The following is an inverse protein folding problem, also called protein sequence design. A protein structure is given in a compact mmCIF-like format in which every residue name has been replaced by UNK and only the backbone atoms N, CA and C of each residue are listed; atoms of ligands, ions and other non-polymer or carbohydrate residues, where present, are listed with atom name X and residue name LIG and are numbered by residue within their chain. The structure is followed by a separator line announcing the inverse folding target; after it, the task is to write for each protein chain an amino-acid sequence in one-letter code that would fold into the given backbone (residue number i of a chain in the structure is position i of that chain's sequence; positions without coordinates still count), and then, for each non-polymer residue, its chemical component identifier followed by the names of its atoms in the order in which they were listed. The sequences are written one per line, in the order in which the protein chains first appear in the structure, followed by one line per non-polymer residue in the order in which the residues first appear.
data_IF_332045173668
#
_entry.id   IF_332045173668
#
_cell.length_a   1.000
_cell.length_b   1.000
_cell.length_c   1.000
_cell.angle_alpha   90.00
_cell.angle_beta   90.00
_cell.angle_gamma   90.00
#
_symmetry.space_group_name_H-M   'P 1'
#
loop_
_entity.id
_entity.type
_entity.pdbx_description
1 polymer ?
#
# COMPACT_ATOMS: atom_id res chain seq x y z
N UNK A 1 -19.29 17.81 2.10
CA UNK A 1 -17.85 17.07 1.75
C UNK A 1 -17.38 17.49 3.79
N UNK A 2 -16.02 16.57 3.90
CA UNK A 2 -15.69 16.38 5.14
C UNK A 2 -15.35 17.92 5.39
N UNK A 3 -15.10 18.17 6.79
CA UNK A 3 -14.88 19.60 7.55
C UNK A 3 -13.18 19.82 6.55
N UNK A 4 -12.10 18.54 7.31
CA UNK A 4 -11.01 18.61 6.60
C UNK A 4 -10.54 18.70 4.93
N UNK A 5 -11.53 18.37 4.22
CA UNK A 5 -12.06 18.92 2.94
C UNK A 5 -11.83 20.61 2.86
N UNK A 6 -13.00 21.15 3.59
CA UNK A 6 -13.42 22.47 3.60
C UNK A 6 -11.80 23.13 4.20
N UNK A 7 -11.50 23.13 4.81
CA UNK A 7 -9.93 23.80 5.65
C UNK A 7 -8.70 23.31 4.75
N UNK A 8 -8.55 22.29 4.13
CA UNK A 8 -7.61 22.52 3.18
C UNK A 8 -8.01 22.81 1.86
N UNK A 9 -9.47 23.46 1.55
CA UNK A 9 -9.49 24.08 0.35
C UNK A 9 -9.65 25.57 1.04
N UNK A 10 -9.79 25.94 1.43
CA UNK A 10 -9.74 27.52 2.51
C UNK A 10 -8.15 27.89 2.67
N UNK A 11 -7.20 26.42 2.57
CA UNK A 11 -5.64 27.13 2.92
C UNK A 11 -4.97 26.88 1.69
N UNK A 12 -6.06 27.50 0.51
CA UNK A 12 -5.12 27.34 -0.85
C UNK A 12 -3.67 28.10 -0.58
N UNK A 13 -2.60 28.24 0.56
CA UNK A 13 -1.67 28.34 0.12
C UNK A 13 -0.67 27.24 0.27
N UNK A 14 -0.18 26.53 -0.38
CA UNK A 14 0.82 25.42 -0.52
C UNK A 14 2.02 25.78 0.46
N UNK A 15 1.92 26.17 1.27
CA UNK A 15 3.42 26.62 2.20
C UNK A 15 2.80 25.97 3.65
N UNK A 16 1.42 26.08 3.79
CA UNK A 16 0.88 25.49 4.89
C UNK A 16 0.71 24.34 5.51
N UNK A 17 2.10 23.72 5.22
CA UNK A 17 2.36 22.35 5.29
C UNK A 17 0.94 21.80 6.18
N UNK A 18 0.07 20.23 5.90
CA UNK A 18 -0.81 20.01 6.78
C UNK A 18 0.12 19.60 8.28
N UNK A 19 0.13 20.61 9.08
CA UNK A 19 0.56 20.25 10.55
C UNK A 19 -0.08 19.07 11.14
N UNK A 20 0.62 18.38 11.79
CA UNK A 20 0.12 17.19 12.65
C UNK A 20 -0.68 17.70 13.52
N UNK A 21 -0.81 18.46 14.52
CA UNK A 21 -1.58 19.27 15.47
C UNK A 21 -3.28 19.17 14.69
N UNK A 22 -3.45 19.80 13.33
CA UNK A 22 -4.61 20.20 12.37
C UNK A 22 -4.78 18.68 12.28
N UNK A 23 -4.30 17.94 12.25
CA UNK A 23 -4.70 16.23 11.85
C UNK A 23 -4.94 15.33 12.87
N UNK A 24 -4.49 15.73 14.05
CA UNK A 24 -4.90 15.12 15.36
C UNK A 24 -6.73 15.51 16.20
N UNK A 25 -6.78 16.08 15.19
CA UNK A 25 -8.56 16.87 15.41
C UNK A 25 -9.76 15.37 14.84
N UNK A 26 -8.78 14.63 13.97
CA UNK A 26 -9.69 14.19 13.40
C UNK A 26 -9.26 12.37 13.26
N UNK A 27 -10.12 11.56 13.26
CA UNK A 27 -10.19 10.15 13.65
C UNK A 27 -9.46 9.35 12.28
N UNK A 28 -8.08 8.71 12.32
CA UNK A 28 -7.91 7.84 11.58
C UNK A 28 -8.96 7.69 10.10
N UNK A 29 -10.08 7.55 10.31
CA UNK A 29 -10.95 7.39 9.34
C UNK A 29 -11.63 8.62 8.61
N UNK A 30 -12.03 9.67 9.03
CA UNK A 30 -11.61 10.93 8.55
C UNK A 30 -10.40 10.95 7.74
N UNK A 31 -9.33 11.18 7.95
CA UNK A 31 -8.15 10.90 7.36
C UNK A 31 -7.74 10.33 6.46
N UNK A 32 -8.49 9.14 6.28
CA UNK A 32 -8.08 7.89 4.93
C UNK A 32 -9.05 8.97 3.65
N UNK A 33 -10.42 8.77 4.25
CA UNK A 33 -11.40 9.39 3.42
C UNK A 33 -11.05 10.67 2.52
N UNK A 34 -10.66 11.56 3.48
CA UNK A 34 -9.56 12.84 2.58
C UNK A 34 -8.75 12.42 2.28
N UNK A 35 -8.03 11.58 2.21
CA UNK A 35 -6.79 11.05 1.12
C UNK A 35 -6.99 10.66 -0.34
N UNK A 36 -8.04 9.91 0.27
CA UNK A 36 -8.70 9.26 -0.98
C UNK A 36 -9.67 9.92 -1.95
N UNK A 37 -10.24 11.22 -1.34
CA UNK A 37 -10.73 12.38 -2.20
C UNK A 37 -9.76 13.14 -2.64
N UNK A 38 -8.75 13.33 -2.06
CA UNK A 38 -7.54 14.06 -2.73
C UNK A 38 -7.02 13.09 -4.23
N UNK A 39 -7.11 12.01 -3.73
CA UNK A 39 -6.34 11.52 -4.78
C UNK A 39 -7.50 11.21 -6.30
N UNK A 40 -8.94 11.39 -5.96
CA UNK A 40 -9.84 11.12 -6.57
C UNK A 40 -10.25 12.46 -7.58
N UNK A 41 -9.20 13.30 -6.97
CA UNK A 41 -9.49 14.67 -7.30
C UNK A 41 -8.07 15.37 -8.11
N UNK A 42 -7.31 14.37 -8.21
CA UNK A 42 -5.49 14.18 -8.91
C UNK A 42 -4.83 15.18 -7.81
N UNK A 43 -5.18 15.84 -6.45
CA UNK A 43 -4.40 16.50 -5.86
C UNK A 43 -3.27 15.16 -5.21
N UNK A 44 -2.46 14.52 -5.71
CA UNK A 44 -1.88 13.49 -5.41
C UNK A 44 -0.46 14.11 -4.34
N UNK A 45 0.42 15.08 -4.94
CA UNK A 45 0.94 15.54 -3.65
C UNK A 45 0.86 16.06 -2.48
N UNK A 46 -0.58 16.59 -2.43
CA UNK A 46 -1.61 16.80 -0.72
C UNK A 46 -1.97 15.37 -0.46
N UNK A 47 -2.13 14.51 -1.19
CA UNK A 47 -2.70 12.92 -0.84
C UNK A 47 -1.70 12.68 -0.10
N UNK A 48 -0.05 12.54 -0.12
CA UNK A 48 0.85 12.02 0.17
C UNK A 48 1.43 12.93 1.19
N UNK A 49 1.50 13.80 1.12
CA UNK A 49 1.89 14.75 2.89
C UNK A 49 0.97 14.62 3.56
N UNK A 50 -0.30 14.39 3.45
CA UNK A 50 -1.36 13.90 4.37
C UNK A 50 -1.05 12.98 5.15
N UNK A 51 -0.79 12.17 4.27
CA UNK A 51 -0.26 10.84 4.39
C UNK A 51 0.66 10.35 5.31
N UNK A 52 1.78 11.08 5.29
CA UNK A 52 2.88 10.93 5.50
C UNK A 52 2.95 11.99 7.15
N UNK A 53 2.35 12.50 7.83
CA UNK A 53 1.57 13.61 8.56
C UNK A 53 0.62 12.66 9.51
N UNK A 54 -0.20 11.58 9.09
CA UNK A 54 -0.62 10.95 9.46
C UNK A 54 -0.44 9.66 10.14
N UNK A 55 0.99 9.22 9.20
CA UNK A 55 1.28 8.10 9.65
C UNK A 55 2.23 8.11 10.71
N UNK A 56 2.92 9.52 11.10
CA UNK A 56 3.75 10.22 12.33
C UNK A 56 2.24 10.30 13.32
N UNK A 57 1.37 10.43 13.22
CA UNK A 57 -0.32 10.91 14.33
C UNK A 57 -0.47 8.77 14.57
N UNK A 58 -0.50 8.19 13.85
CA UNK A 58 -1.23 6.87 13.65
C UNK A 58 -0.18 5.82 13.29
N UNK A 59 1.11 5.42 13.72
CA UNK A 59 1.47 4.48 13.21
C UNK A 59 1.17 3.04 12.87
N UNK A 60 0.27 2.78 14.30
CA UNK A 60 -0.49 1.61 14.01
C UNK A 60 -1.71 1.51 13.85
N UNK A 61 -2.23 2.30 13.35
CA UNK A 61 -3.74 2.89 12.20
C UNK A 61 -3.63 1.39 11.33
N UNK A 62 -4.65 0.78 11.32
CA UNK A 62 -4.70 -0.36 9.91
C UNK A 62 -5.20 1.11 9.23
N UNK A 63 -6.19 1.50 9.10
CA UNK A 63 -6.68 2.38 8.34
C UNK A 63 -5.39 3.46 7.27
N UNK A 64 -4.76 3.70 8.02
CA UNK A 64 -3.36 4.77 7.61
C UNK A 64 -2.50 4.04 7.02
N UNK A 65 -2.49 2.60 7.62
CA UNK A 65 -1.22 1.85 6.85
C UNK A 65 -1.74 1.32 5.61
N UNK A 66 -3.07 1.30 5.20
CA UNK A 66 -3.57 0.83 4.04
C UNK A 66 -3.56 1.74 2.90
N UNK A 67 -3.99 2.93 3.43
CA UNK A 67 -4.09 4.21 2.48
C UNK A 67 -2.90 4.55 2.66
N UNK A 68 -1.84 4.48 3.14
CA UNK A 68 -0.17 5.41 3.18
C UNK A 68 0.47 3.68 2.43
N UNK A 69 0.13 2.69 3.00
CA UNK A 69 0.63 2.04 1.34
C UNK A 69 0.48 1.81 0.40
N UNK A 70 -0.60 2.31 0.46
CA UNK A 70 -1.62 2.23 -1.24
C UNK A 70 -1.13 3.66 -2.33
N UNK A 71 -0.50 4.77 -1.26
CA UNK A 71 -0.02 5.91 -1.85
C UNK A 71 1.14 5.35 -2.25
N UNK A 72 2.44 4.78 -1.45
CA UNK A 72 3.50 4.60 -1.93
C UNK A 72 3.57 4.11 -2.92
N UNK A 73 2.22 2.51 -3.09
CA UNK A 73 2.72 1.79 -4.22
C UNK A 73 2.43 2.58 -5.52
N UNK A 74 1.28 3.42 -5.69
CA UNK A 74 0.83 4.66 -6.30
C UNK A 74 2.19 5.12 -7.25
N UNK A 75 2.88 5.60 -6.03
CA UNK A 75 4.38 6.61 -6.17
C UNK A 75 5.10 5.63 -6.86
N UNK A 76 5.27 4.84 -7.22
CA UNK A 76 6.21 3.98 -7.35
C UNK A 76 7.60 3.57 -6.23
N UNK A 77 6.99 4.28 -4.95
CA UNK A 77 7.95 4.20 -4.20
C UNK A 77 7.60 2.45 -2.90
N UNK A 78 8.54 1.41 -4.01
CA UNK A 78 8.43 0.30 -3.45
C UNK A 78 8.58 0.14 -2.09
N UNK A 79 9.92 0.48 -1.90
CA UNK A 79 10.39 0.49 -0.51
C UNK A 79 9.63 0.43 0.68
N UNK A 80 8.97 1.70 0.40
CA UNK A 80 7.78 2.32 1.28
C UNK A 80 6.58 1.65 1.22
N UNK A 81 6.04 0.93 0.13
CA UNK A 81 5.25 0.09 0.35
C UNK A 81 5.04 -1.10 0.81
N UNK A 82 6.42 -1.58 0.63
CA UNK A 82 6.66 -3.11 1.68
C UNK A 82 6.19 -3.09 2.65
N UNK A 83 7.40 -2.01 3.45
CA UNK A 83 7.39 -1.30 5.02
C UNK A 83 6.03 -1.68 5.56
N UNK A 84 5.12 -0.69 4.91
CA UNK A 84 4.02 -0.38 5.23
C UNK A 84 2.57 -1.42 5.27
N UNK A 85 3.03 -2.09 4.31
CA UNK A 85 1.93 -2.98 3.94
C UNK A 85 2.50 -4.90 4.51
N UNK A 86 3.62 -4.69 5.02
CA UNK A 86 4.22 -5.74 5.34
C UNK A 86 3.49 -5.85 7.08
N UNK A 87 3.92 -4.64 8.07
CA UNK A 87 3.01 -3.70 8.80
C UNK A 87 1.71 -4.03 8.74
N UNK A 88 1.12 -3.73 7.78
CA UNK A 88 -0.73 -3.62 8.20
C UNK A 88 -0.85 -5.50 8.31
N UNK A 89 -0.13 -5.94 7.40
CA UNK A 89 -0.54 -7.90 7.01
C UNK A 89 -0.05 -8.26 8.22
N UNK A 90 0.87 -7.68 8.97
CA UNK A 90 1.44 -8.43 10.79
C UNK A 90 0.33 -8.24 11.41
N UNK A 91 -0.06 -6.64 11.47
CA UNK A 91 -1.43 -6.51 12.38
C UNK A 91 -2.83 -7.24 11.63
N UNK A 92 -3.07 -7.16 10.61
CA UNK A 92 -4.43 -8.13 10.05
C UNK A 92 -4.21 -9.65 10.71
N UNK A 93 -3.31 -10.16 10.29
CA UNK A 93 -2.86 -11.40 10.56
C UNK A 93 -3.92 -12.72 9.22
N UNK A 94 -4.80 -13.54 10.17
CA UNK A 94 -5.23 -14.33 9.44
C UNK A 94 -6.62 -13.98 8.41
N UNK A 95 -6.35 -11.88 8.97
CA UNK A 95 -8.29 -11.66 8.75
C UNK A 95 -7.66 -10.49 7.16
N UNK A 96 -6.54 -10.62 7.03
CA UNK A 96 -5.89 -9.68 6.21
C UNK A 96 -6.84 -9.53 4.61
N UNK A 97 -7.51 -8.39 4.17
CA UNK A 97 -8.35 -8.07 3.03
C UNK A 97 -7.26 -8.67 1.78
N UNK A 98 -8.26 -9.46 1.24
CA UNK A 98 -7.15 -9.35 -0.31
C UNK A 98 -6.65 -8.22 -1.29
N UNK A 99 -7.09 -7.01 -0.79
CA UNK A 99 -6.22 -6.44 -1.46
C UNK A 99 -4.74 -5.95 -0.40
N UNK A 100 -4.84 -5.97 0.30
CA UNK A 100 -3.43 -6.08 0.98
C UNK A 100 -2.65 -7.25 0.54
N UNK A 101 -2.80 -8.47 0.40
CA UNK A 101 -2.26 -9.53 -0.02
C UNK A 101 -1.41 -8.93 -1.78
N UNK A 102 -2.72 -8.48 -2.72
CA UNK A 102 -2.46 -8.22 -4.19
C UNK A 102 -1.01 -7.09 -3.96
N UNK A 103 -1.58 -5.89 -3.12
CA UNK A 103 -0.05 -4.62 -3.49
C UNK A 103 0.48 -4.88 -3.12
N UNK A 104 0.61 -5.58 -1.80
CA UNK A 104 2.02 -6.45 -0.79
C UNK A 104 2.78 -7.53 -2.22
N UNK A 105 2.32 -8.10 -2.95
CA UNK A 105 2.96 -8.62 -3.64
C UNK A 105 3.59 -8.05 -4.80
N UNK A 106 2.55 -7.14 -5.30
CA UNK A 106 2.67 -6.63 -6.39
C UNK A 106 4.00 -5.32 -6.12
N UNK A 107 4.53 -4.87 -4.66
CA UNK A 107 5.27 -3.67 -4.25
C UNK A 107 6.54 -5.05 -4.33
N UNK A 108 6.25 -5.91 -3.93
CA UNK A 108 7.63 -7.08 -3.13
C UNK A 108 8.21 -7.25 -4.64
N UNK A 109 7.30 -7.68 -5.93
CA UNK A 109 8.13 -8.04 -7.01
C UNK A 109 8.59 -6.54 -7.82
N UNK A 110 7.85 -5.78 -7.39
CA UNK A 110 8.41 -4.20 -8.28
C UNK A 110 10.03 -4.20 -7.18
N UNK A 111 9.96 -4.23 -5.82
CA UNK A 111 11.03 -3.99 -5.04
C UNK A 111 12.27 -5.28 -5.30
N UNK A 112 12.13 -5.91 -6.61
CA UNK A 112 12.98 -6.86 -6.85
C UNK A 112 13.02 -7.84 -5.86
N UNK A 113 12.23 -8.32 -5.16
CA UNK A 113 11.87 -9.33 -3.78
C UNK A 113 10.94 -10.43 -4.89
N UNK A 114 11.74 -11.31 -5.27
CA UNK A 114 10.32 -12.09 -6.28
C UNK A 114 9.87 -13.29 -5.41
N UNK A 115 10.81 -13.59 -4.51
CA UNK A 115 10.70 -14.88 -3.67
C UNK A 115 9.71 -14.34 -2.47
N UNK A 116 9.97 -13.11 -1.94
CA UNK A 116 9.20 -13.30 -0.91
C UNK A 116 7.59 -12.41 -1.23
N UNK A 117 7.67 -11.79 -2.99
CA UNK A 117 6.46 -11.35 -3.33
C UNK A 117 5.39 -13.33 -3.67
N UNK A 118 6.56 -14.06 -4.33
CA UNK A 118 5.59 -15.67 -4.45
C UNK A 118 5.09 -15.80 -3.33
N UNK A 119 6.05 -16.27 -2.16
CA UNK A 119 5.24 -15.89 -0.30
C UNK A 119 3.93 -15.60 -0.41
N UNK A 120 3.17 -14.54 -0.76
CA UNK A 120 2.79 -13.60 -0.37
C UNK A 120 1.81 -13.82 -0.95
N UNK A 121 1.63 -14.23 -1.99
CA UNK A 121 0.68 -14.57 -3.85
C UNK A 121 0.02 -16.05 -2.41
N UNK A 122 1.05 -17.30 -2.13
CA UNK A 122 0.67 -18.56 -1.91
C UNK A 122 -0.22 -18.17 -0.74
N UNK A 123 0.06 -17.44 0.20
CA UNK A 123 -0.24 -17.16 1.80
C UNK A 123 -1.72 -16.50 0.94
N UNK A 124 -1.77 -15.51 0.34
CA UNK A 124 -3.72 -15.09 0.16
C UNK A 124 -4.26 -15.97 -0.82
N UNK A 125 -3.29 -16.44 -1.53
CA UNK A 125 -4.02 -17.90 -2.08
C UNK A 125 -5.19 -18.88 -1.55
N UNK A 126 -4.06 -19.06 -0.07
CA UNK A 126 -4.67 -20.00 1.08
C UNK A 126 -6.06 -19.27 1.53
N UNK A 127 -6.06 -17.98 1.53
CA UNK A 127 -7.48 -17.31 2.16
C UNK A 127 -8.39 -17.17 0.95
N UNK A 128 -8.03 -16.73 -0.43
CA UNK A 128 -8.53 -16.54 -1.53
C UNK A 128 -8.10 -17.16 -2.67
N UNK A 129 -8.39 -18.61 -2.93
CA UNK A 129 -7.86 -19.59 -3.53
C UNK A 129 -8.25 -19.68 -5.06
N UNK A 130 -9.66 -18.42 -5.46
CA UNK A 130 -10.01 -18.17 -6.93
C UNK A 130 -9.88 -16.56 -7.15
N UNK A 131 -9.43 -16.29 -6.44
CA UNK A 131 -8.93 -14.71 -6.58
C UNK A 131 -8.33 -14.65 -8.05
N UNK A 132 -8.57 -13.84 -9.15
CA UNK A 132 -7.80 -13.87 -10.47
C UNK A 132 -6.52 -12.93 -10.21
N UNK A 133 -6.56 -11.25 -9.66
CA UNK A 133 -5.44 -11.07 -9.48
C UNK A 133 -4.25 -11.88 -8.95
N UNK A 134 -4.62 -12.56 -7.80
CA UNK A 134 -3.10 -13.30 -6.84
C UNK A 134 -3.31 -14.61 -8.10
N UNK A 135 -4.25 -15.38 -8.56
CA UNK A 135 -3.22 -16.46 -9.71
C UNK A 135 -2.72 -15.95 -10.86
N UNK A 136 -3.13 -14.35 -11.56
CA UNK A 136 -2.16 -13.78 -11.92
C UNK A 136 -0.38 -13.23 -11.61
N UNK A 137 -0.43 -12.77 -10.65
CA UNK A 137 0.65 -12.54 -10.02
C UNK A 137 1.55 -13.83 -9.64
N UNK A 138 0.55 -14.97 -9.18
CA UNK A 138 1.29 -16.22 -8.87
C UNK A 138 1.86 -17.04 -10.40
N UNK A 139 1.02 -16.65 -11.50
CA UNK A 139 1.57 -16.91 -13.02
C UNK A 139 2.90 -16.54 -13.38
N UNK A 140 2.50 -14.92 -12.95
CA UNK A 140 3.80 -13.90 -14.07
C UNK A 140 5.24 -14.07 -12.96
N UNK A 141 5.02 -14.45 -11.63
CA UNK A 141 6.52 -15.03 -10.81
C UNK A 141 7.05 -16.30 -11.27
N UNK A 142 6.10 -17.15 -11.71
CA UNK A 142 6.75 -18.59 -11.96
C UNK A 142 7.13 -18.31 -13.21
N UNK A 143 6.79 -17.67 -13.97
CA UNK A 143 7.42 -17.61 -15.22
C UNK A 143 8.84 -16.81 -15.45
N UNK A 144 9.01 -15.61 -14.17
CA UNK A 144 10.01 -14.80 -13.71
C UNK A 144 10.92 -15.74 -13.36
N UNK A 145 10.75 -16.80 -12.01
CA UNK A 145 11.86 -17.87 -11.87
C UNK A 145 12.27 -18.51 -12.76
N UNK A 146 11.31 -19.02 -13.77
CA UNK A 146 11.30 -20.48 -14.87
C UNK A 146 12.66 -19.45 -15.73
N UNK A 147 12.87 -18.05 -15.56
CA UNK A 147 13.44 -17.48 -16.68
C UNK A 147 14.92 -17.23 -15.92
N UNK A 148 14.82 -16.69 -14.60
CA UNK A 148 16.22 -16.58 -14.07
C UNK A 148 16.88 -17.48 -13.00
N UNK A 149 16.41 -18.62 -13.22
CA UNK A 149 16.87 -19.62 -12.75
C UNK A 149 17.41 -20.49 -14.30
N UNK A 150 17.92 -20.51 -14.67
CA UNK A 150 18.61 -21.35 -15.79
C UNK A 150 18.14 -23.17 -15.16
N UNK A 151 17.73 -23.57 -15.62
CA UNK A 151 17.94 -25.09 -15.11
C UNK A 151 19.21 -25.55 -15.22
N UNK A 152 20.20 -26.01 -14.73
CA UNK A 152 21.02 -26.39 -14.85
C UNK A 152 21.19 -27.80 -14.82
N UNK A 153 20.42 -28.43 -16.33
CA UNK A 153 20.60 -29.56 -16.62
C UNK A 153 21.79 -30.02 -16.94
N UNK A 154 22.23 -30.27 -15.57
CA UNK A 154 23.73 -31.32 -15.65
C UNK A 154 23.11 -33.08 -15.87
N UNK A 155 23.28 -32.87 -17.46
CA UNK A 155 23.14 -34.16 -17.96
C UNK A 155 24.59 -34.27 -17.26
N UNK A 156 24.58 -35.50 -16.64
CA UNK A 156 25.56 -36.14 -16.56
C UNK A 156 26.07 -37.36 -17.57
#
# INVERSE_FOLDING_TARGET
MSLLLQEISSKQQLGSMVNERDLSRYTPSEICQTIQALMRDGKDEFAYLMGEAALNLYPYSEDILAVTGLLASTRQDWSLAVELLEELKRMQGMNSPVLTFVILARSLRCNLDPARAFQVVEEGLQCFPDHAELLSERSFLKTFNDSHHPVSQHKS
#
